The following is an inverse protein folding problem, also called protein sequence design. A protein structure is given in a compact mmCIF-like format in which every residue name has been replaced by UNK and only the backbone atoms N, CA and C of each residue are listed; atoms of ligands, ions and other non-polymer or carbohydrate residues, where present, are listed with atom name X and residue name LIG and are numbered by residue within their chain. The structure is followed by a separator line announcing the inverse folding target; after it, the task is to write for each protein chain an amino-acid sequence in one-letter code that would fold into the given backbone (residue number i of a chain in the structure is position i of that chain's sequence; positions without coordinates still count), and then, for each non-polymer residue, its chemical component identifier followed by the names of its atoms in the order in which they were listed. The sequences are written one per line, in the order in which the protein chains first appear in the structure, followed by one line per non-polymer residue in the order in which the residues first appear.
data_IF_918019291979
#
_entry.id   IF_918019291979
#
_cell.length_a   1.000
_cell.length_b   1.000
_cell.length_c   1.000
_cell.angle_alpha   90.00
_cell.angle_beta   90.00
_cell.angle_gamma   90.00
#
_symmetry.space_group_name_H-M   'P 1'
#
loop_
_entity.id
_entity.type
_entity.pdbx_description
1 polymer ?
#
# COMPACT_ATOMS: atom_id res chain seq x y z
N UNK A 1 -13.68 3.11 19.26
CA UNK A 1 -14.88 3.84 18.97
C UNK A 1 -14.50 5.60 19.72
N UNK A 2 -15.43 6.41 19.36
CA UNK A 2 -15.14 7.54 19.69
C UNK A 2 -16.72 7.82 21.20
N UNK A 3 -16.13 8.66 22.07
CA UNK A 3 -17.73 8.93 22.95
C UNK A 3 -17.18 10.48 23.48
N UNK A 4 -18.00 10.65 22.46
CA UNK A 4 -18.94 12.36 22.92
C UNK A 4 -18.96 12.74 24.14
N UNK A 5 -19.47 12.03 25.16
CA UNK A 5 -19.93 12.27 26.66
C UNK A 5 -18.13 12.32 26.98
N UNK A 6 -17.37 11.77 26.79
CA UNK A 6 -15.40 11.64 27.23
C UNK A 6 -14.64 12.83 26.93
N UNK A 7 -13.25 12.55 27.24
CA UNK A 7 -12.35 13.18 27.42
C UNK A 7 -11.53 12.44 26.04
N UNK A 8 -11.63 12.63 24.37
CA UNK A 8 -11.07 11.64 23.26
C UNK A 8 -11.51 10.53 23.13
N UNK A 9 -10.74 9.90 22.25
CA UNK A 9 -11.30 8.56 21.75
C UNK A 9 -11.08 7.37 22.79
N UNK A 10 -11.84 6.28 22.75
CA UNK A 10 -11.26 5.09 23.54
C UNK A 10 -11.99 4.57 22.95
N UNK A 11 -10.97 3.08 22.02
CA UNK A 11 -10.74 2.24 21.59
C UNK A 11 -11.74 1.29 22.26
N UNK A 12 -12.54 0.40 21.62
CA UNK A 12 -13.40 -0.24 21.56
C UNK A 12 -12.90 -1.82 21.61
N UNK A 13 -11.93 -2.08 19.83
CA UNK A 13 -11.50 -3.14 19.70
C UNK A 13 -9.87 -2.43 18.75
N UNK A 14 -9.04 -3.26 18.78
CA UNK A 14 -7.93 -2.99 18.32
C UNK A 14 -7.56 -3.99 17.46
N UNK A 15 -7.33 -4.02 15.91
CA UNK A 15 -7.11 -4.64 14.82
C UNK A 15 -5.81 -4.59 14.52
N UNK A 16 -4.82 -5.42 14.98
CA UNK A 16 -2.95 -5.59 13.96
C UNK A 16 -2.97 -5.88 13.06
N UNK A 17 -3.16 -5.60 12.05
CA UNK A 17 -2.55 -6.06 10.26
C UNK A 17 -1.44 -5.99 10.08
N UNK A 18 -1.11 -7.20 9.47
CA UNK A 18 0.55 -7.81 8.88
C UNK A 18 0.63 -8.66 7.68
N UNK A 19 1.24 -8.89 6.96
CA UNK A 19 0.99 -10.14 5.96
C UNK A 19 1.39 -11.28 7.12
N UNK A 20 1.54 -11.61 8.21
CA UNK A 20 1.14 -12.86 8.63
C UNK A 20 -0.09 -13.31 9.69
N UNK A 21 -1.09 -12.17 8.84
CA UNK A 21 -2.59 -12.20 9.84
C UNK A 21 -3.24 -13.17 8.32
N UNK A 22 -3.71 -14.53 8.53
CA UNK A 22 -4.79 -15.16 8.16
C UNK A 22 -5.25 -14.34 7.24
N UNK A 23 -5.42 -14.80 5.39
CA UNK A 23 -6.50 -13.70 4.70
C UNK A 23 -5.52 -12.74 3.81
N UNK A 24 -4.57 -12.22 4.77
CA UNK A 24 -3.86 -11.43 4.31
C UNK A 24 -3.02 -11.43 3.03
N UNK A 25 -2.67 -10.57 1.21
CA UNK A 25 -2.41 -11.01 0.71
C UNK A 25 -0.53 -10.66 0.80
N UNK A 26 0.12 -11.82 0.23
CA UNK A 26 1.34 -12.43 0.53
C UNK A 26 1.97 -12.36 2.01
N UNK A 27 3.44 -12.58 1.67
CA UNK A 27 4.44 -13.25 2.67
C UNK A 27 4.89 -12.57 3.81
N UNK A 28 4.80 -12.59 4.74
CA UNK A 28 5.69 -11.91 6.16
C UNK A 28 7.34 -11.92 5.72
N UNK A 29 8.24 -10.80 5.54
CA UNK A 29 9.16 -10.14 5.23
C UNK A 29 10.14 -10.16 6.12
N UNK A 30 11.52 -9.72 7.19
CA UNK A 30 12.20 -9.07 7.75
C UNK A 30 12.33 -8.12 6.61
N UNK A 31 12.60 -6.88 7.75
CA UNK A 31 12.95 -5.58 6.86
C UNK A 31 11.96 -5.13 5.70
N UNK A 32 10.77 -5.47 5.63
CA UNK A 32 9.87 -5.07 4.74
C UNK A 32 9.27 -3.71 4.85
N UNK A 33 8.55 -3.71 6.43
CA UNK A 33 8.62 -2.58 7.03
C UNK A 33 6.87 -2.19 6.32
N UNK A 34 6.16 -3.10 6.22
CA UNK A 34 4.77 -2.91 6.17
C UNK A 34 3.97 -1.96 7.37
N UNK A 35 3.35 -1.05 6.30
CA UNK A 35 3.13 0.00 7.42
C UNK A 35 4.09 1.54 7.19
N UNK A 36 4.73 0.89 6.43
CA UNK A 36 5.19 2.63 6.12
C UNK A 36 4.48 3.53 5.75
N UNK A 37 3.79 3.80 5.10
CA UNK A 37 2.56 4.62 4.02
C UNK A 37 1.16 4.21 4.29
N UNK A 38 0.59 4.83 4.84
CA UNK A 38 -0.88 4.60 5.06
C UNK A 38 -1.99 6.05 4.25
N UNK A 39 -2.71 5.31 3.56
CA UNK A 39 -3.88 6.11 3.01
C UNK A 39 -5.13 5.72 2.64
N UNK A 40 -5.82 6.30 3.38
CA UNK A 40 -7.57 6.25 3.21
C UNK A 40 -8.35 6.74 2.47
N UNK A 41 -8.65 6.02 1.25
CA UNK A 41 -9.26 7.10 0.17
C UNK A 41 -10.50 5.75 -0.16
N UNK A 42 -11.24 6.24 -1.20
CA UNK A 42 -12.48 5.52 -1.97
C UNK A 42 -11.36 5.00 -3.18
N UNK A 43 -11.23 3.90 -2.93
CA UNK A 43 -10.39 3.30 -4.03
C UNK A 43 -11.13 1.92 -4.60
N UNK A 44 -12.22 1.54 -4.36
CA UNK A 44 -13.20 0.85 -4.92
C UNK A 44 -14.69 1.65 -5.59
N UNK A 45 -14.73 2.64 -5.28
CA UNK A 45 -15.52 3.58 -5.68
C UNK A 45 -16.57 3.18 -4.89
N UNK A 46 -17.11 2.57 -4.50
CA UNK A 46 -18.38 2.02 -3.31
C UNK A 46 -18.84 3.97 -2.40
N UNK A 47 -17.82 4.77 -2.60
CA UNK A 47 -18.56 5.83 -1.57
C UNK A 47 -17.84 5.60 -0.33
N UNK A 48 -17.04 4.56 0.26
CA UNK A 48 -16.52 4.82 1.34
C UNK A 48 -15.10 4.34 1.38
N UNK A 49 -14.57 5.12 2.27
CA UNK A 49 -12.36 4.77 2.28
C UNK A 49 -12.42 3.11 2.37
N UNK A 50 -11.60 2.99 1.45
CA UNK A 50 -10.60 1.97 1.72
C UNK A 50 -9.20 2.40 2.39
N UNK A 51 -8.24 1.27 2.95
CA UNK A 51 -7.18 1.63 3.39
C UNK A 51 -5.89 1.06 2.19
N UNK A 52 -4.73 2.03 2.00
CA UNK A 52 -3.71 1.53 0.89
C UNK A 52 -2.59 1.33 2.29
N UNK A 53 -2.08 0.58 2.17
CA UNK A 53 -0.57 0.42 3.01
C UNK A 53 0.55 0.57 2.13
N UNK A 54 1.68 1.36 2.14
CA UNK A 54 3.03 0.98 1.48
C UNK A 54 3.68 0.10 1.77
N UNK A 55 4.31 -1.00 1.69
CA UNK A 55 5.37 -1.59 2.02
C UNK A 55 6.74 -1.68 1.30
N UNK A 56 7.46 -0.31 1.54
CA UNK A 56 8.53 -0.04 0.34
C UNK A 56 9.93 -1.07 0.11
N UNK A 57 9.97 -1.77 1.12
CA UNK A 57 11.00 -2.64 1.69
C UNK A 57 10.88 -4.27 1.22
N UNK A 58 9.59 -4.59 0.57
CA UNK A 58 9.27 -5.87 0.71
C UNK A 58 10.13 -6.23 -0.64
N UNK A 59 10.42 -7.42 -1.05
CA UNK A 59 10.94 -8.33 -2.02
C UNK A 59 9.90 -8.17 -2.92
N UNK A 60 10.18 -8.44 -4.25
CA UNK A 60 8.96 -8.83 -5.39
C UNK A 60 10.07 -9.17 -6.64
N UNK A 61 10.07 -10.38 -6.87
CA UNK A 61 10.31 -10.87 -8.28
C UNK A 61 11.83 -11.55 -7.94
N UNK A 62 12.22 -11.74 -6.61
CA UNK A 62 13.79 -11.65 -6.36
C UNK A 62 14.51 -10.47 -5.90
N UNK A 63 13.93 -9.02 -6.62
CA UNK A 63 14.45 -7.95 -6.35
C UNK A 63 13.93 -7.32 -4.51
N UNK A 64 15.42 -7.45 -3.98
CA UNK A 64 15.05 -6.72 -2.68
C UNK A 64 14.93 -5.31 -2.79
N UNK A 65 14.01 -4.56 -1.90
CA UNK A 65 13.45 -3.58 -1.49
C UNK A 65 12.61 -2.74 -3.00
N UNK A 66 11.69 -3.60 -3.42
CA UNK A 66 11.25 -3.20 -4.75
C UNK A 66 9.70 -2.69 -4.41
N UNK A 67 9.13 -3.15 -3.43
CA UNK A 67 8.40 -2.42 -2.76
C UNK A 67 6.87 -2.75 -3.47
N UNK A 68 5.92 -2.82 -2.53
CA UNK A 68 4.56 -3.31 -2.87
C UNK A 68 3.40 -2.11 -2.09
N UNK A 69 2.03 -2.08 -2.95
CA UNK A 69 1.40 -1.62 -1.85
C UNK A 69 -0.18 -2.82 -1.36
N UNK A 70 -0.39 -2.60 -0.51
CA UNK A 70 -1.81 -3.66 -0.25
C UNK A 70 -2.96 -2.53 0.04
N UNK A 71 -3.86 -3.16 -0.30
CA UNK A 71 -5.48 -2.49 -0.71
C UNK A 71 -5.85 -3.25 0.26
N UNK A 72 -6.56 -3.08 1.67
CA UNK A 72 -7.29 -3.54 1.93
C UNK A 72 -9.40 -2.67 2.07
N UNK A 73 -10.27 -2.90 1.24
CA UNK A 73 -11.38 -2.37 0.55
C UNK A 73 -11.91 -2.52 2.35
N UNK A 74 -12.76 -1.02 2.85
CA UNK A 74 -13.61 -1.16 3.83
C UNK A 74 -15.16 -1.86 3.51
N UNK A 75 -15.16 -3.14 4.19
CA UNK A 75 -16.77 -3.67 4.48
C UNK A 75 -17.24 -4.00 5.56
N UNK A 76 -18.16 -3.05 6.00
CA UNK A 76 -19.08 -3.15 7.16
C UNK A 76 -17.93 -2.42 8.09
N UNK A 77 -17.48 -1.09 7.83
CA UNK A 77 -16.86 -0.51 8.87
C UNK A 77 -15.36 -0.70 9.31
N UNK A 78 -15.10 -1.80 8.48
CA UNK A 78 -13.68 -3.02 9.24
C UNK A 78 -13.07 -2.86 7.51
N UNK A 79 -11.67 -3.19 7.81
CA UNK A 79 -10.99 -3.29 6.54
C UNK A 79 -11.14 -5.46 6.52
N UNK A 80 -11.46 -5.36 4.92
CA UNK A 80 -11.62 -6.56 4.77
C UNK A 80 -10.61 -7.54 4.05
N UNK A 81 -10.01 -8.69 4.81
CA UNK A 81 -9.13 -9.75 4.35
C UNK A 81 -9.52 -10.40 3.59
N UNK A 82 -10.75 -10.66 3.35
CA UNK A 82 -11.30 -11.42 2.06
C UNK A 82 -10.47 -11.52 0.90
N UNK A 83 -10.69 -9.59 1.19
CA UNK A 83 -10.95 -8.60 -0.73
C UNK A 83 -10.00 -8.00 -0.80
N UNK A 84 -8.38 -8.86 0.01
CA UNK A 84 -7.47 -7.33 -0.11
C UNK A 84 -6.61 -7.74 -1.22
N UNK A 85 -5.82 -6.76 -1.85
CA UNK A 85 -4.95 -7.07 -3.03
C UNK A 85 -3.77 -6.41 -2.80
N UNK A 86 -2.79 -7.00 -3.43
CA UNK A 86 -1.61 -6.56 -3.65
C UNK A 86 -0.72 -5.98 -5.19
N UNK A 87 -0.37 -4.54 -4.65
CA UNK A 87 0.00 -3.63 -5.82
C UNK A 87 1.61 -4.35 -6.08
N UNK A 88 2.37 -4.65 -7.38
CA UNK A 88 3.65 -4.45 -7.37
C UNK A 88 4.39 -3.61 -9.23
N UNK A 89 5.23 -3.40 -9.76
CA UNK A 89 5.23 -3.18 -10.55
C UNK A 89 5.73 -4.11 -11.42
N UNK A 90 5.73 -5.38 -11.67
CA UNK A 90 5.93 -6.15 -12.11
C UNK A 90 4.32 -7.05 -12.88
N UNK A 91 3.39 -6.28 -11.87
CA UNK A 91 1.73 -6.24 -12.53
C UNK A 91 1.50 -5.72 -14.41
N UNK A 92 0.91 -5.93 -14.95
CA UNK A 92 0.64 -5.63 -15.85
C UNK A 92 0.35 -4.22 -16.45
N UNK A 93 -0.23 -3.68 -15.26
CA UNK A 93 -0.97 -2.56 -15.12
C UNK A 93 0.02 -1.28 -14.74
N UNK A 94 1.28 -1.61 -14.96
CA UNK A 94 2.69 -1.03 -14.66
C UNK A 94 3.66 -1.10 -15.42
N UNK A 95 3.51 -0.14 -16.27
CA UNK A 95 4.71 -0.05 -17.36
C UNK A 95 6.29 0.16 -16.83
N UNK A 96 6.69 -1.40 -17.03
CA UNK A 96 8.29 -1.90 -16.44
C UNK A 96 8.28 -2.85 -15.50
N UNK A 97 9.37 -3.19 -14.52
CA UNK A 97 9.43 -4.22 -14.12
C UNK A 97 9.94 -3.78 -12.86
N UNK A 98 9.73 -4.62 -11.35
CA UNK A 98 10.51 -4.48 -10.43
C UNK A 98 12.00 -4.12 -10.33
N UNK A 99 12.65 -2.81 -9.19
CA UNK A 99 13.97 -3.24 -9.59
C UNK A 99 14.31 -3.31 -8.10
N UNK A 100 15.45 -3.49 -7.92
CA UNK A 100 16.02 -3.70 -6.75
C UNK A 100 16.38 -2.24 -5.93
N UNK A 101 16.19 -2.11 -5.20
CA UNK A 101 15.61 -0.54 -4.24
C UNK A 101 14.50 0.28 -4.91
N UNK A 102 14.09 -0.13 -5.65
CA UNK A 102 13.09 0.98 -6.66
C UNK A 102 12.38 1.54 -5.07
N UNK A 103 11.90 0.87 -3.79
CA UNK A 103 10.91 1.57 -2.75
C UNK A 103 9.55 2.22 -3.48
N UNK A 104 9.12 1.01 -4.30
CA UNK A 104 7.27 1.50 -4.74
C UNK A 104 6.78 1.55 -3.54
N UNK A 105 5.97 2.36 -3.51
CA UNK A 105 5.23 2.81 -2.08
C UNK A 105 5.65 3.46 -0.59
N UNK A 106 6.57 3.85 -1.47
CA UNK A 106 7.29 5.06 -0.44
C UNK A 106 5.89 5.94 0.03
N UNK A 107 5.37 6.31 -0.97
CA UNK A 107 4.21 7.14 -0.73
C UNK A 107 3.14 6.98 -1.74
N UNK A 108 2.16 7.29 -0.99
CA UNK A 108 0.97 7.33 -2.03
C UNK A 108 -0.21 8.80 -1.66
N UNK A 109 -0.66 9.24 -3.10
CA UNK A 109 -1.56 10.08 -2.89
C UNK A 109 -2.70 9.94 -3.99
N UNK A 110 -3.72 11.17 -3.90
CA UNK A 110 -4.86 11.09 -5.08
C UNK A 110 -4.64 11.97 -5.69
N UNK A 111 -5.41 11.77 -6.53
CA UNK A 111 -5.39 13.42 -7.77
C UNK A 111 -7.27 12.72 -8.46
N UNK A 112 -8.14 13.35 -7.53
CA UNK A 112 -9.33 12.81 -8.06
C UNK A 112 -9.40 11.24 -7.37
N UNK A 113 -10.12 10.56 -8.41
CA UNK A 113 -10.37 9.02 -8.03
C UNK A 113 -9.13 8.42 -8.32
N UNK A 114 -8.03 8.79 -9.03
CA UNK A 114 -6.89 7.96 -9.49
C UNK A 114 -5.53 8.14 -8.29
N UNK A 115 -4.69 7.61 -8.72
CA UNK A 115 -3.72 7.39 -7.64
C UNK A 115 -2.49 7.88 -8.12
N UNK A 116 -1.46 8.03 -7.35
CA UNK A 116 0.10 8.17 -7.50
C UNK A 116 0.77 7.70 -6.66
N UNK A 117 1.69 7.00 -6.96
CA UNK A 117 2.16 6.16 -6.43
C UNK A 117 3.89 6.62 -6.54
N UNK A 118 4.64 6.77 -5.89
CA UNK A 118 6.28 7.05 -5.11
C UNK A 118 7.13 6.08 -5.44
N UNK A 119 8.19 6.46 -6.23
CA UNK A 119 8.97 5.12 -6.02
C UNK A 119 10.40 5.88 -6.54
N UNK A 120 11.02 6.60 -4.88
CA UNK A 120 12.12 7.32 -5.33
C UNK A 120 13.69 6.32 -5.78
N UNK A 121 13.40 5.18 -5.48
CA UNK A 121 14.96 4.64 -5.57
C UNK A 121 15.20 3.93 -6.91
N UNK A 122 14.12 4.15 -8.16
CA UNK A 122 13.84 3.71 -9.16
C UNK A 122 14.85 3.91 -9.72
N UNK A 123 15.79 2.92 -10.56
CA UNK A 123 16.75 3.50 -11.51
C UNK A 123 16.28 4.02 -13.44
N UNK A 124 16.16 5.30 -13.71
CA UNK A 124 15.85 5.68 -14.80
C UNK A 124 17.20 5.84 -16.09
N UNK A 125 17.12 5.61 -16.72
CA UNK A 125 17.90 5.96 -18.13
C UNK A 125 19.58 5.58 -17.30
N UNK A 126 19.50 4.82 -16.84
CA UNK A 126 20.77 4.32 -16.10
C UNK A 126 21.35 4.47 -15.16
N UNK A 127 20.60 6.00 -15.01
CA UNK A 127 20.78 6.55 -13.93
C UNK A 127 20.53 5.80 -12.28
N UNK A 128 21.04 5.69 -11.07
CA UNK A 128 20.80 5.06 -10.18
C UNK A 128 19.65 5.90 -9.24
N UNK A 129 18.51 5.81 -8.45
CA UNK A 129 17.91 6.35 -7.71
C UNK A 129 17.44 7.80 -7.91
N UNK A 130 17.36 7.49 -9.40
CA UNK A 130 16.68 9.06 -10.08
C UNK A 130 15.18 9.47 -9.73
N UNK A 131 14.19 7.94 -9.25
CA UNK A 131 13.14 7.96 -9.44
C UNK A 131 12.25 8.13 -9.59
N UNK A 132 10.83 7.85 -9.80
CA UNK A 132 9.96 7.60 -10.56
C UNK A 132 8.26 8.05 -9.55
N UNK A 133 7.60 8.72 -10.69
CA UNK A 133 6.14 8.01 -9.88
C UNK A 133 5.51 7.32 -10.95
N UNK A 134 4.23 6.43 -10.75
CA UNK A 134 3.44 5.92 -11.05
C UNK A 134 1.82 6.20 -11.16
N UNK A 135 1.45 7.12 -12.43
CA UNK A 135 -0.04 7.37 -12.19
C UNK A 135 -0.66 6.20 -12.28
N UNK A 136 -1.90 5.96 -11.78
CA UNK A 136 -2.92 4.56 -11.49
C UNK A 136 -4.33 5.47 -12.32
N UNK A 137 -4.60 5.34 -13.67
CA UNK A 137 -6.05 5.62 -13.78
C UNK A 137 -7.26 4.73 -13.42
N UNK A 138 -8.15 5.24 -12.80
CA UNK A 138 -9.26 4.12 -12.34
C UNK A 138 -10.32 4.07 -12.83
#
# INVERSE_FOLDING_TARGET
SYNPGGHGATPSTVLSLNQAVPGVAGTIESGSKFGTFILATDVTNDGIADILVGTPNKTVGGKQNAGIISLFPTIEGKPSLMSDQMFHVNQSAFAGSAQSSGLFGTSIATLGNDLIIGSPGRNVSGLSNAGALYYLNR
#
